data_IF_936144116841
#
_entry.id   IF_936144116841
#
_cell.length_a   1.000
_cell.length_b   1.000
_cell.length_c   1.000
_cell.angle_alpha   90.00
_cell.angle_beta   90.00
_cell.angle_gamma   90.00
#
_symmetry.space_group_name_H-M   'P 1'
#
loop_
_entity.id
_entity.type
_entity.pdbx_description
1 polymer ?
#
# COMPACT_ATOMS: atom_id res chain seq x y z
N UNK A 1 13.85 -19.21 -12.17
CA UNK A 1 13.13 -17.87 -12.17
C UNK A 1 14.11 -16.96 -12.14
N UNK A 2 13.72 -15.45 -12.46
CA UNK A 2 14.68 -14.95 -12.31
C UNK A 2 16.01 -13.92 -11.39
N UNK A 3 15.31 -14.28 -10.11
CA UNK A 3 16.57 -14.46 -8.89
C UNK A 3 17.03 -15.19 -8.96
N UNK A 4 16.76 -16.49 -9.66
CA UNK A 4 17.42 -17.66 -9.61
C UNK A 4 18.84 -17.43 -10.17
N UNK A 5 18.28 -16.73 -11.56
CA UNK A 5 19.43 -16.95 -12.86
C UNK A 5 20.45 -15.44 -12.52
N UNK A 6 19.86 -14.32 -11.48
CA UNK A 6 20.78 -13.55 -11.10
C UNK A 6 21.76 -14.27 -9.56
N UNK A 7 21.02 -15.03 -8.88
CA UNK A 7 22.01 -15.78 -8.26
C UNK A 7 22.98 -16.58 -8.66
N UNK A 8 23.30 -17.08 -9.68
CA UNK A 8 23.73 -17.62 -10.63
C UNK A 8 24.91 -16.85 -11.13
N UNK A 9 25.24 -15.81 -11.45
CA UNK A 9 26.04 -14.62 -11.40
C UNK A 9 26.61 -14.18 -10.67
N UNK A 10 26.16 -14.36 -9.40
CA UNK A 10 26.90 -13.62 -8.22
C UNK A 10 27.95 -14.44 -7.55
N UNK A 11 28.85 -13.72 -7.14
CA UNK A 11 29.82 -14.51 -5.74
C UNK A 11 29.17 -14.54 -4.88
N UNK A 12 28.45 -14.16 -4.26
CA UNK A 12 27.53 -14.17 -3.01
C UNK A 12 26.51 -15.17 -3.20
N UNK A 13 27.00 -16.24 -2.25
CA UNK A 13 25.48 -17.31 -1.54
C UNK A 13 24.16 -16.55 -1.18
N UNK A 14 23.13 -16.85 -1.98
CA UNK A 14 21.84 -16.27 -1.78
C UNK A 14 20.55 -17.69 -1.50
N UNK A 15 20.73 -17.60 -0.23
CA UNK A 15 19.68 -19.29 0.30
C UNK A 15 18.70 -19.23 -0.58
N UNK A 16 17.99 -20.39 -0.88
CA UNK A 16 16.17 -20.33 -1.42
C UNK A 16 15.08 -19.79 -0.68
N UNK A 17 15.28 -20.32 0.95
CA UNK A 17 14.43 -19.02 1.29
C UNK A 17 14.50 -17.31 1.33
N UNK A 18 15.64 -16.79 0.54
CA UNK A 18 16.00 -15.47 0.64
C UNK A 18 14.93 -15.51 -0.70
N UNK A 19 14.98 -15.95 -1.27
CA UNK A 19 14.73 -15.78 -2.86
C UNK A 19 13.03 -15.95 -3.11
N UNK A 20 12.67 -17.24 -1.80
CA UNK A 20 10.83 -17.30 -1.53
C UNK A 20 10.47 -16.23 -0.78
N UNK A 21 11.03 -15.83 -0.17
CA UNK A 21 10.81 -14.58 1.18
C UNK A 21 10.27 -12.89 -0.02
N UNK A 22 11.47 -13.00 -0.79
CA UNK A 22 11.18 -11.96 -1.62
C UNK A 22 10.19 -12.05 -2.71
N UNK A 23 9.99 -13.15 -3.12
CA UNK A 23 9.02 -13.19 -4.26
C UNK A 23 7.49 -13.27 -3.35
N UNK A 24 7.38 -13.96 -2.17
CA UNK A 24 6.37 -13.87 -1.58
C UNK A 24 6.05 -12.20 -1.15
N UNK A 25 6.83 -11.23 -0.73
CA UNK A 25 6.87 -10.05 -0.11
C UNK A 25 6.47 -9.01 -1.77
N UNK A 26 7.65 -9.30 -2.45
CA UNK A 26 7.08 -8.37 -3.68
C UNK A 26 6.83 -9.37 -5.19
N UNK A 27 5.58 -8.96 -5.26
CA UNK A 27 4.33 -9.38 -6.10
C UNK A 27 4.22 -8.85 -7.49
N UNK A 28 4.32 -7.47 -7.23
CA UNK A 28 3.69 -6.67 -8.35
C UNK A 28 4.67 -5.89 -9.53
N UNK A 29 5.83 -6.27 -9.56
CA UNK A 29 6.99 -5.42 -10.31
C UNK A 29 8.12 -6.59 -10.15
N UNK A 30 8.70 -7.02 -11.60
CA UNK A 30 9.78 -7.76 -11.76
C UNK A 30 11.43 -7.06 -11.06
N UNK A 31 11.17 -5.49 -11.71
CA UNK A 31 12.15 -4.54 -11.31
C UNK A 31 12.11 -4.14 -10.18
N UNK A 32 11.21 -4.25 -8.87
CA UNK A 32 11.55 -3.83 -7.68
C UNK A 32 12.14 -5.42 -7.01
N UNK A 33 11.86 -6.40 -7.32
CA UNK A 33 12.48 -7.68 -7.08
C UNK A 33 14.09 -7.62 -7.58
N UNK A 34 14.56 -7.00 -8.55
CA UNK A 34 15.72 -7.01 -9.44
C UNK A 34 16.25 -5.99 -8.26
N UNK A 35 16.06 -5.04 -7.79
CA UNK A 35 16.46 -4.10 -6.97
C UNK A 35 16.92 -4.22 -5.53
N UNK A 36 16.08 -5.12 -5.17
CA UNK A 36 15.70 -5.43 -3.63
C UNK A 36 16.79 -6.60 -3.71
N UNK A 37 16.92 -7.71 -4.86
CA UNK A 37 17.85 -8.91 -5.06
C UNK A 37 19.81 -8.08 -4.73
N UNK A 38 19.70 -6.68 -5.68
CA UNK A 38 20.86 -6.16 -6.33
C UNK A 38 21.38 -5.45 -4.88
N UNK A 39 20.61 -4.59 -4.32
CA UNK A 39 20.54 -4.14 -2.80
C UNK A 39 21.01 -5.23 -1.58
N UNK A 40 20.80 -6.32 -1.58
CA UNK A 40 21.07 -7.34 -0.75
C UNK A 40 22.51 -8.20 -0.86
N UNK A 41 22.66 -8.33 -2.23
CA UNK A 41 24.36 -8.23 -2.69
C UNK A 41 25.80 -7.33 -2.38
N UNK A 42 24.53 -6.55 -3.49
CA UNK A 42 25.69 -5.02 -2.90
C UNK A 42 25.76 -5.03 -1.21
N UNK A 43 24.58 -4.67 -0.20
CA UNK A 43 25.03 -4.68 1.11
C UNK A 43 25.83 -6.46 1.82
N UNK A 44 25.51 -7.34 1.40
CA UNK A 44 26.31 -8.57 1.84
C UNK A 44 27.65 -8.39 1.13
N UNK A 45 28.03 -7.48 0.36
CA UNK A 45 29.69 -7.45 -0.80
C UNK A 45 30.06 -6.52 0.56
N UNK A 46 29.56 -5.44 0.93
CA UNK A 46 30.31 -4.88 2.00
C UNK A 46 30.63 -4.90 2.99
N UNK A 47 29.76 -6.04 4.02
CA UNK A 47 30.03 -6.30 4.88
C UNK A 47 30.70 -7.82 5.03
N UNK A 48 30.94 -8.13 4.20
CA UNK A 48 31.13 -9.71 3.49
C UNK A 48 30.65 -10.66 4.71
N UNK A 49 29.61 -10.82 4.58
CA UNK A 49 28.67 -11.57 5.31
C UNK A 49 27.87 -12.42 3.82
N UNK A 50 27.25 -13.50 4.29
CA UNK A 50 26.12 -14.19 3.36
C UNK A 50 24.94 -13.47 3.73
N UNK A 51 23.98 -13.52 2.55
CA UNK A 51 22.81 -12.69 2.30
C UNK A 51 21.61 -14.12 3.41
N UNK A 52 21.35 -13.28 4.26
CA UNK A 52 20.19 -14.00 5.86
C UNK A 52 18.48 -13.40 5.23
N UNK A 53 17.75 -14.40 5.46
CA UNK A 53 15.99 -13.62 6.03
C UNK A 53 16.22 -12.18 6.81
N UNK A 54 17.32 -12.61 7.69
CA UNK A 54 17.01 -11.20 8.52
C UNK A 54 17.64 -9.99 7.51
N UNK A 55 18.78 -10.19 6.93
CA UNK A 55 18.88 -8.91 5.79
C UNK A 55 17.87 -8.80 4.62
N UNK A 56 17.27 -9.67 4.41
CA UNK A 56 16.21 -8.97 3.26
C UNK A 56 15.13 -8.39 3.91
N UNK A 57 14.33 -9.04 5.34
CA UNK A 57 13.73 -8.15 6.16
C UNK A 57 13.71 -6.83 6.41
N UNK A 58 14.83 -6.26 6.53
CA UNK A 58 15.45 -5.16 6.24
C UNK A 58 15.38 -4.23 5.48
N UNK A 59 15.93 -4.64 4.15
CA UNK A 59 16.41 -4.25 2.58
C UNK A 59 14.71 -3.99 2.37
N UNK A 60 13.79 -4.68 2.61
CA UNK A 60 12.65 -4.97 2.29
C UNK A 60 11.68 -4.30 3.22
N UNK A 61 11.72 -3.53 4.21
CA UNK A 61 11.39 -2.80 4.94
C UNK A 61 11.99 -1.62 4.57
N UNK A 62 12.45 -1.45 4.39
CA UNK A 62 12.94 0.43 3.40
C UNK A 62 12.46 0.56 2.00
N UNK A 63 12.14 -0.60 1.64
CA UNK A 63 11.46 -0.36 0.08
C UNK A 63 9.91 -0.39 0.37
N UNK A 64 9.56 -1.58 1.44
CA UNK A 64 7.84 -0.91 1.35
C UNK A 64 7.11 0.31 2.25
N UNK A 65 8.48 1.20 3.14
CA UNK A 65 8.04 2.45 3.28
C UNK A 65 8.07 3.64 2.48
N UNK A 66 9.27 3.17 1.30
CA UNK A 66 9.44 4.06 0.06
C UNK A 66 7.88 3.86 -0.68
N UNK A 67 7.62 2.48 -0.82
CA UNK A 67 6.60 2.59 -1.72
C UNK A 67 5.16 3.27 -0.54
N UNK A 68 5.00 3.16 0.48
CA UNK A 68 3.67 3.51 1.24
C UNK A 68 3.84 5.07 1.52
N UNK A 69 5.31 5.74 1.29
CA UNK A 69 4.92 6.86 1.10
C UNK A 69 4.88 7.95 -0.08
N UNK A 70 4.46 6.60 -1.38
CA UNK A 70 4.10 7.22 -2.77
C UNK A 70 2.61 7.20 -2.63
N UNK A 71 1.86 6.95 -1.89
CA UNK A 71 0.35 7.01 -1.58
C UNK A 71 0.36 7.77 -0.03
N UNK A 72 -0.74 8.88 -0.74
CA UNK A 72 -1.28 10.09 0.65
C UNK A 72 -2.07 9.85 0.68
N UNK A 73 -2.74 10.34 1.95
CA UNK A 73 -4.45 10.06 2.45
C UNK A 73 -5.00 11.52 1.17
N UNK A 74 -4.22 12.34 0.98
CA UNK A 74 -4.56 13.26 -0.61
C UNK A 74 -4.72 13.10 -1.56
N UNK A 75 -3.91 11.67 -2.29
CA UNK A 75 -4.02 11.81 -3.42
C UNK A 75 -5.25 10.43 -3.10
N UNK A 76 -5.77 9.35 -2.41
CA UNK A 76 -6.98 9.14 -1.92
C UNK A 76 -7.83 9.94 -2.29
N UNK A 77 -7.85 10.87 -1.72
CA UNK A 77 -8.99 11.50 -1.67
C UNK A 77 -8.88 11.98 -3.31
N UNK A 78 -8.31 12.35 -3.98
CA UNK A 78 -8.59 13.21 -4.77
C UNK A 78 -9.22 12.04 -6.37
N UNK A 79 -8.15 10.55 -6.05
CA UNK A 79 -8.71 9.66 -6.91
C UNK A 79 -10.10 9.41 -6.91
N UNK A 80 -10.65 9.10 -5.15
CA UNK A 80 -11.75 8.65 -4.87
C UNK A 80 -13.00 9.60 -5.43
N UNK A 81 -12.58 11.19 -4.67
CA UNK A 81 -13.92 11.94 -5.93
C UNK A 81 -13.71 12.56 -7.04
N UNK A 82 -12.61 12.23 -7.88
CA UNK A 82 -12.79 11.57 -9.07
C UNK A 82 -13.16 10.43 -9.55
N UNK A 83 -13.59 9.61 -9.10
CA UNK A 83 -14.15 8.35 -9.50
C UNK A 83 -15.37 8.50 -9.83
N UNK A 84 -15.82 8.96 -8.07
CA UNK A 84 -17.32 9.19 -7.77
C UNK A 84 -17.74 10.47 -8.47
N UNK A 85 -16.92 11.36 -9.59
CA UNK A 85 -17.35 12.77 -9.84
C UNK A 85 -18.10 13.48 -8.68
N UNK A 86 -17.11 13.71 -7.58
CA UNK A 86 -17.48 14.85 -7.01
C UNK A 86 -16.15 15.23 -6.56
N UNK A 87 -16.10 16.78 -5.49
CA UNK A 87 -15.08 17.52 -5.24
C UNK A 87 -14.63 17.34 -3.84
N UNK A 88 -13.23 16.84 -4.37
CA UNK A 88 -12.28 16.82 -3.38
C UNK A 88 -12.55 17.75 -2.26
N UNK A 89 -13.01 18.68 -2.20
CA UNK A 89 -13.59 19.63 -1.00
C UNK A 89 -14.52 19.05 0.01
N UNK A 90 -15.34 18.01 -0.86
CA UNK A 90 -16.26 17.10 -0.12
C UNK A 90 -16.09 16.03 0.82
N UNK A 91 -14.62 15.67 0.78
CA UNK A 91 -13.61 15.24 1.43
C UNK A 91 -13.91 15.62 3.10
N UNK A 92 -14.10 16.81 3.28
CA UNK A 92 -13.85 17.59 4.23
C UNK A 92 -14.93 18.06 5.05
N UNK A 93 -15.60 18.51 3.63
CA UNK A 93 -16.65 19.02 4.56
C UNK A 93 -17.81 18.51 5.19
N UNK A 94 -18.71 19.14 6.06
CA UNK A 94 -20.14 18.50 6.78
C UNK A 94 -21.14 18.45 6.23
N UNK A 95 -21.08 17.97 5.09
CA UNK A 95 -21.98 17.87 3.83
C UNK A 95 -22.08 16.42 4.48
N UNK A 96 -23.76 15.28 4.30
CA UNK A 96 -24.08 14.59 5.05
C UNK A 96 -25.13 13.82 3.18
N UNK A 97 -24.97 14.25 2.51
CA UNK A 97 -25.73 13.88 1.39
C UNK A 97 -24.87 12.58 0.76
N UNK A 98 -25.55 11.51 0.65
CA UNK A 98 -25.64 10.25 0.19
C UNK A 98 -24.22 10.00 -1.11
N UNK A 99 -24.69 11.39 -1.62
CA UNK A 99 -23.50 11.37 -2.98
C UNK A 99 -22.44 11.07 -2.18
N UNK A 100 -22.39 11.78 -1.33
CA UNK A 100 -20.43 12.38 -0.97
C UNK A 100 -20.44 11.20 0.49
N UNK A 101 -21.13 10.68 1.21
CA UNK A 101 -21.31 9.78 2.20
C UNK A 101 -20.68 9.01 2.06
N UNK A 102 -20.82 7.90 0.97
CA UNK A 102 -20.00 6.95 0.56
C UNK A 102 -18.92 6.88 0.21
N UNK A 103 -18.25 7.97 -0.71
CA UNK A 103 -17.22 7.96 -1.38
C UNK A 103 -15.82 8.56 -0.63
N UNK A 104 -16.59 8.93 0.64
CA UNK A 104 -15.90 9.65 1.89
C UNK A 104 -15.70 8.74 2.75
N UNK A 105 -16.39 7.40 2.50
CA UNK A 105 -16.13 6.34 3.61
C UNK A 105 -15.46 5.89 3.10
N UNK A 106 -15.13 5.56 1.44
CA UNK A 106 -14.68 4.72 1.16
C UNK A 106 -13.11 5.23 0.89
N UNK A 107 -12.59 6.43 0.87
CA UNK A 107 -11.70 7.34 0.64
C UNK A 107 -11.01 6.80 2.74
N UNK A 108 -11.50 6.91 3.31
CA UNK A 108 -11.20 6.98 4.50
C UNK A 108 -10.95 5.54 4.59
N UNK A 109 -11.68 3.80 4.38
CA UNK A 109 -10.84 2.99 4.33
C UNK A 109 -9.88 3.29 3.20
N UNK A 110 -9.61 2.87 2.04
CA UNK A 110 -8.34 3.08 1.66
C UNK A 110 -7.51 3.79 2.25
N UNK A 111 -7.53 4.81 3.00
CA UNK A 111 -6.56 5.86 3.61
C UNK A 111 -6.07 4.69 5.17
N UNK A 112 -7.23 3.83 5.45
CA UNK A 112 -6.37 3.21 6.32
C UNK A 112 -5.31 1.89 5.54
N UNK A 113 -6.23 1.11 4.78
CA UNK A 113 -5.56 0.01 4.35
C UNK A 113 -4.35 -0.13 3.54
N UNK A 114 -4.01 1.45 2.82
CA UNK A 114 -3.08 2.20 1.95
C UNK A 114 -1.92 2.72 2.93
N UNK A 115 -2.03 3.00 3.95
CA UNK A 115 -1.05 4.21 5.09
C UNK A 115 -0.93 3.61 6.59
N UNK A 116 -0.16 3.95 6.74
CA UNK A 116 0.38 3.81 8.20
C UNK A 116 -0.49 4.75 9.49
N UNK A 117 -1.54 5.60 8.91
CA UNK A 117 -1.71 6.61 9.91
C UNK A 117 -2.37 5.99 10.56
N UNK A 118 -2.85 6.02 11.92
CA UNK A 118 -4.00 5.70 12.77
C UNK A 118 -4.90 6.29 12.65
N UNK A 119 -6.16 6.06 13.47
CA UNK A 119 -7.51 6.72 12.83
C UNK A 119 -7.24 7.84 13.19
N UNK A 120 -6.78 8.75 14.10
CA UNK A 120 -7.35 9.75 14.65
C UNK A 120 -5.95 10.46 14.04
N UNK A 121 -5.45 10.16 12.81
CA UNK A 121 -4.11 11.23 12.31
C UNK A 121 -5.14 10.94 10.61
N UNK A 122 -5.72 9.82 10.48
CA UNK A 122 -6.97 10.02 9.18
C UNK A 122 -8.11 10.60 9.41
N UNK A 123 -8.67 11.09 10.97
CA UNK A 123 -10.38 11.82 11.32
C UNK A 123 -8.90 13.35 11.08
N UNK A 124 -8.39 13.94 11.20
CA UNK A 124 -7.72 14.80 11.50
C UNK A 124 -7.84 15.79 9.96
N UNK A 125 -7.22 14.46 8.92
CA UNK A 125 -6.77 14.80 6.95
C UNK A 125 -8.41 14.94 6.71
N UNK A 126 -9.60 14.22 7.80
CA UNK A 126 -10.94 14.08 6.83
C UNK A 126 -12.13 15.57 7.53
N UNK A 127 -11.07 16.49 7.30
CA UNK A 127 -11.88 17.49 8.64
C UNK A 127 -12.13 17.74 9.37
N UNK A 128 -11.04 17.20 10.25
CA UNK A 128 -11.05 16.57 11.76
C UNK A 128 -11.69 16.33 12.16
N UNK A 129 -12.57 14.57 11.73
CA UNK A 129 -13.66 13.66 11.84
C UNK A 129 -12.92 13.44 13.41
N UNK A 130 -13.71 12.91 14.11
CA UNK A 130 -13.79 12.06 15.64
C UNK A 130 -13.11 10.35 15.15
N UNK A 131 -12.42 10.05 15.98
CA UNK A 131 -11.17 8.73 15.01
C UNK A 131 -12.59 7.41 15.17
N UNK A 132 -13.47 7.64 15.86
CA UNK A 132 -14.40 6.59 15.77
C UNK A 132 -15.19 6.75 14.89
N UNK A 133 -15.47 7.77 14.10
CA UNK A 133 -16.23 8.15 12.70
C UNK A 133 -15.65 7.06 11.71
N UNK A 134 -13.87 7.33 12.34
CA UNK A 134 -13.82 6.54 10.84
C UNK A 134 -13.28 5.17 10.91
N UNK A 135 -13.71 5.25 12.17
CA UNK A 135 -13.11 3.50 12.70
C UNK A 135 -14.49 2.95 12.24
N UNK A 136 -15.82 3.42 12.32
CA UNK A 136 -17.23 2.80 11.52
C UNK A 136 -17.24 2.81 10.45
N UNK A 137 -16.71 3.51 9.63
CA UNK A 137 -16.30 4.17 7.98
C UNK A 137 -15.81 2.59 7.45
N UNK A 138 -14.88 2.36 8.12
CA UNK A 138 -13.68 1.59 7.62
C UNK A 138 -14.04 -0.08 8.00
N UNK A 139 -14.95 -0.15 8.61
CA UNK A 139 -16.08 -1.48 9.17
C UNK A 139 -16.82 -1.38 8.13
N UNK A 140 -17.87 -0.25 7.98
CA UNK A 140 -18.80 -0.06 7.16
C UNK A 140 -18.77 -0.97 5.75
N UNK A 141 -17.35 -0.59 4.96
CA UNK A 141 -16.79 -0.30 4.05
C UNK A 141 -16.17 -1.90 3.95
N UNK A 142 -15.72 -2.33 5.00
CA UNK A 142 -15.51 -3.95 5.34
C UNK A 142 -16.45 -4.64 5.02
N UNK A 143 -17.63 -4.44 5.54
CA UNK A 143 -18.78 -5.44 5.50
C UNK A 143 -19.72 -5.44 3.78
N UNK A 144 -19.80 -3.88 3.32
CA UNK A 144 -19.92 -3.89 2.07
C UNK A 144 -19.04 -4.45 1.17
N UNK A 145 -17.89 -4.79 1.32
CA UNK A 145 -16.66 -5.47 0.62
C UNK A 145 -17.19 -7.20 -0.13
N UNK A 146 -17.57 -7.71 1.40
CA UNK A 146 -18.39 -8.69 1.21
C UNK A 146 -19.47 -9.32 0.36
N UNK A 147 -20.42 -8.05 1.00
CA UNK A 147 -21.92 -8.48 0.70
C UNK A 147 -22.02 -7.37 -1.08
N UNK A 148 -21.83 -6.55 -1.51
CA UNK A 148 -21.55 -5.44 -2.34
C UNK A 148 -20.51 -5.69 -3.60
N UNK A 149 -20.75 -6.18 -4.79
CA UNK A 149 -19.88 -7.24 -5.90
C UNK A 149 -19.71 -5.49 -6.18
N UNK A 150 -20.38 -4.18 -6.34
CA UNK A 150 -20.15 -3.17 -7.49
C UNK A 150 -19.22 -2.60 -6.21
N UNK A 151 -18.98 -2.29 -5.40
CA UNK A 151 -18.75 -1.75 -4.00
C UNK A 151 -16.86 -2.05 -3.87
N UNK A 152 -16.92 -3.39 -3.89
CA UNK A 152 -15.72 -4.22 -4.03
C UNK A 152 -15.13 -4.10 -5.66
N UNK A 153 -15.65 -4.20 -6.67
CA UNK A 153 -15.01 -3.52 -8.28
C UNK A 153 -14.46 -2.29 -7.74
N UNK A 154 -15.42 -0.99 -7.62
CA UNK A 154 -14.78 0.14 -6.70
C UNK A 154 -13.67 0.20 -6.12
N UNK A 155 -13.38 -0.54 -5.24
CA UNK A 155 -11.86 -0.24 -4.44
C UNK A 155 -11.01 -1.20 -4.92
N UNK A 156 -11.09 -2.67 -5.64
CA UNK A 156 -10.28 -2.74 -6.36
C UNK A 156 -9.78 -2.25 -7.87
N UNK A 157 -10.50 -1.47 -8.59
CA UNK A 157 -10.11 -0.44 -9.13
C UNK A 157 -9.41 1.08 -8.76
N UNK A 158 -10.12 1.63 -7.60
CA UNK A 158 -9.24 2.65 -7.15
C UNK A 158 -7.49 2.09 -6.26
N UNK A 159 -7.73 1.27 -5.73
CA UNK A 159 -6.41 0.82 -5.41
C UNK A 159 -5.21 0.34 -6.48
N UNK A 160 -5.71 -0.16 -7.31
CA UNK A 160 -4.91 -0.52 -8.77
C UNK A 160 -4.30 0.98 -9.31
N UNK A 161 -5.52 1.83 -9.10
CA UNK A 161 -4.78 3.03 -9.93
C UNK A 161 -3.78 3.72 -8.85
N UNK A 162 -4.17 4.10 -7.56
CA UNK A 162 -3.46 4.30 -6.51
C UNK A 162 -2.03 3.54 -6.37
N UNK A 163 -1.81 2.62 -6.77
CA UNK A 163 -0.32 1.57 -6.16
C UNK A 163 -0.09 1.81 -7.80
N UNK A 164 -0.25 1.51 -8.69
CA UNK A 164 0.46 1.49 -9.98
C UNK A 164 0.63 2.47 -10.51
N UNK A 165 0.48 3.64 -10.24
CA UNK A 165 0.90 5.30 -10.39
C UNK A 165 2.20 5.32 -9.90
#
# INVERSE_FOLDING_TARGET
>A
GILQSRRERCDVLVPDKVLEFLANRITSNIREIEGAFNRLVGQATLVGRDITVEMAREVLSDLLRSNNRRVTVEDIQKQVAGYYNIRTADMFSARRSRTVARPRQIAMYLSKDLTTFSYPEIGRRFGGRDHTTIMHAVRKVGELLRDDAEIADDISTLKANLVDN
#
